data_IF_132441743959
#
_entry.id   IF_132441743959
#
_cell.length_a   1.000
_cell.length_b   1.000
_cell.length_c   1.000
_cell.angle_alpha   90.00
_cell.angle_beta   90.00
_cell.angle_gamma   90.00
#
_symmetry.space_group_name_H-M   'P 1'
#
loop_
_entity.id
_entity.type
_entity.pdbx_description
1 polymer ?
#
# COMPACT_ATOMS: atom_id res chain seq x y z
N UNK A 1 18.04 -28.40 -17.27
CA UNK A 1 16.78 -27.88 -17.29
C UNK A 1 16.86 -26.21 -17.03
N UNK A 2 16.29 -25.55 -17.99
CA UNK A 2 16.56 -24.37 -18.30
C UNK A 2 16.34 -23.80 -17.19
N UNK A 3 16.81 -22.37 -16.37
CA UNK A 3 16.16 -21.84 -15.57
C UNK A 3 14.91 -20.50 -16.34
N UNK A 4 13.48 -21.42 -16.24
CA UNK A 4 12.44 -20.35 -17.12
C UNK A 4 11.50 -20.17 -16.60
N UNK A 5 10.49 -19.47 -16.44
CA UNK A 5 9.35 -19.01 -16.28
C UNK A 5 8.24 -20.10 -15.82
N UNK A 6 8.62 -21.57 -16.98
CA UNK A 6 7.77 -23.33 -16.24
C UNK A 6 8.43 -23.66 -15.48
N UNK A 7 9.36 -23.42 -15.28
CA UNK A 7 10.16 -24.55 -14.27
C UNK A 7 10.37 -23.59 -12.55
N UNK A 8 10.99 -22.28 -12.47
CA UNK A 8 10.99 -21.34 -11.22
C UNK A 8 9.95 -20.13 -11.17
N UNK A 9 9.13 -20.11 -12.31
CA UNK A 9 8.07 -18.96 -12.46
C UNK A 9 8.92 -17.44 -11.93
N UNK A 10 8.29 -16.37 -11.30
CA UNK A 10 9.46 -15.37 -11.55
C UNK A 10 10.20 -15.41 -10.73
N UNK A 11 11.25 -16.49 -9.99
CA UNK A 11 11.97 -16.94 -9.18
C UNK A 11 13.71 -17.12 -10.30
N UNK A 12 13.20 -16.91 -11.92
CA UNK A 12 13.84 -17.92 -12.68
C UNK A 12 14.95 -16.59 -13.31
N UNK A 13 15.92 -17.00 -13.80
CA UNK A 13 16.65 -16.41 -14.63
C UNK A 13 16.10 -15.36 -15.42
N UNK A 14 15.09 -15.89 -16.36
CA UNK A 14 14.27 -15.15 -17.33
C UNK A 14 13.43 -13.77 -16.94
N UNK A 15 13.38 -14.20 -15.21
CA UNK A 15 12.88 -12.49 -14.81
C UNK A 15 13.70 -11.45 -14.42
N UNK A 16 14.99 -12.33 -14.09
CA UNK A 16 16.44 -11.04 -13.95
C UNK A 16 16.59 -10.75 -15.91
N UNK A 17 16.61 -10.92 -16.69
CA UNK A 17 16.40 -11.00 -18.12
C UNK A 17 15.19 -9.83 -18.86
N UNK A 18 14.05 -10.18 -17.97
CA UNK A 18 12.90 -9.30 -18.26
C UNK A 18 13.19 -8.13 -17.61
N UNK A 19 13.44 -7.71 -16.65
CA UNK A 19 14.03 -6.67 -15.69
C UNK A 19 15.11 -5.61 -16.71
N UNK A 20 15.90 -6.57 -17.05
CA UNK A 20 17.22 -5.53 -18.20
C UNK A 20 16.28 -5.18 -19.17
N UNK A 21 15.21 -6.02 -19.65
CA UNK A 21 14.57 -5.22 -21.16
C UNK A 21 13.90 -4.22 -20.85
N UNK A 22 12.57 -4.24 -19.61
CA UNK A 22 12.10 -3.46 -19.29
C UNK A 22 12.91 -2.30 -18.82
N UNK A 23 14.17 -2.04 -18.16
CA UNK A 23 14.70 -1.21 -18.33
C UNK A 23 15.23 0.23 -19.51
N UNK A 24 15.59 -1.13 -20.36
CA UNK A 24 15.82 -0.28 -21.89
C UNK A 24 14.40 0.03 -22.66
N UNK A 25 13.46 -0.70 -22.20
CA UNK A 25 12.15 -0.08 -23.34
C UNK A 25 11.43 1.05 -22.36
N UNK A 26 11.27 1.03 -20.81
CA UNK A 26 10.65 2.39 -20.73
C UNK A 26 11.86 2.78 -19.81
N UNK A 27 12.46 3.32 -19.89
CA UNK A 27 13.71 3.73 -19.04
C UNK A 27 13.39 5.21 -18.52
N UNK A 28 12.57 6.02 -19.03
CA UNK A 28 12.10 7.14 -18.55
C UNK A 28 11.37 7.25 -17.49
N UNK A 29 10.31 5.86 -17.42
CA UNK A 29 9.29 6.02 -16.42
C UNK A 29 10.04 5.38 -14.72
N UNK A 30 11.04 4.48 -15.43
CA UNK A 30 11.73 4.17 -14.25
C UNK A 30 12.72 5.27 -13.40
N UNK A 31 13.41 6.29 -14.40
CA UNK A 31 14.12 7.19 -14.10
C UNK A 31 13.25 8.44 -13.20
N UNK A 32 11.76 8.66 -13.85
CA UNK A 32 10.91 9.48 -12.81
C UNK A 32 10.49 8.55 -11.53
N UNK A 33 9.91 7.81 -11.82
CA UNK A 33 10.16 6.91 -10.13
C UNK A 33 11.64 7.12 -9.17
N UNK A 34 12.55 6.69 -9.79
CA UNK A 34 13.62 7.07 -9.14
C UNK A 34 13.89 8.41 -8.03
N UNK A 35 13.93 9.08 -9.02
CA UNK A 35 13.62 10.71 -9.20
C UNK A 35 12.59 11.37 -8.22
N UNK A 36 11.56 10.67 -8.37
CA UNK A 36 10.56 11.27 -7.40
C UNK A 36 10.71 10.62 -5.93
N UNK A 37 10.77 9.65 -5.56
CA UNK A 37 11.73 8.70 -4.45
C UNK A 37 12.34 9.56 -3.78
N UNK A 38 13.35 9.79 -4.85
CA UNK A 38 14.67 10.43 -3.41
C UNK A 38 14.56 11.85 -3.46
N UNK A 39 13.36 12.47 -4.42
CA UNK A 39 12.86 13.72 -3.48
C UNK A 39 12.17 13.86 -2.44
N UNK A 40 11.03 12.74 -2.31
CA UNK A 40 10.10 12.74 -1.76
C UNK A 40 10.70 12.10 0.13
N UNK A 41 11.95 11.21 0.11
CA UNK A 41 12.91 10.98 0.81
C UNK A 41 13.75 11.96 1.33
N UNK A 42 14.06 12.93 0.55
CA UNK A 42 15.27 14.26 0.85
C UNK A 42 13.60 14.80 1.58
N UNK A 43 12.59 15.55 1.30
CA UNK A 43 11.73 16.30 2.08
C UNK A 43 11.53 15.55 3.47
N UNK A 44 10.77 14.33 3.30
CA UNK A 44 10.87 13.84 5.01
C UNK A 44 11.97 14.16 5.56
N UNK A 45 13.42 13.64 4.98
CA UNK A 45 14.57 13.97 5.83
C UNK A 45 14.87 15.50 6.62
N UNK A 46 13.72 16.74 5.64
CA UNK A 46 14.04 17.54 6.12
C UNK A 46 13.40 18.82 7.08
N UNK A 47 12.50 17.67 7.52
CA UNK A 47 11.50 17.47 8.84
C UNK A 47 12.10 17.45 9.81
N UNK A 48 11.99 18.69 10.77
CA UNK A 48 12.72 18.23 12.12
C UNK A 48 11.46 17.82 13.16
N UNK A 49 10.93 16.71 13.06
CA UNK A 49 9.41 16.29 13.97
C UNK A 49 9.52 16.73 15.25
N UNK A 50 10.50 16.91 15.95
CA UNK A 50 10.92 17.67 17.19
C UNK A 50 9.61 17.11 17.86
N UNK A 51 9.05 17.66 19.11
CA UNK A 51 8.01 16.85 19.63
C UNK A 51 6.43 17.19 19.23
N UNK A 52 6.62 16.83 17.56
CA UNK A 52 5.27 16.99 16.76
C UNK A 52 4.39 15.91 17.90
N UNK A 53 2.93 16.42 17.86
CA UNK A 53 2.44 15.82 18.01
C UNK A 53 1.89 14.55 17.75
N UNK A 54 1.17 13.49 18.53
CA UNK A 54 1.08 11.76 17.62
C UNK A 54 0.41 11.47 16.56
N UNK A 55 -0.32 12.71 16.05
CA UNK A 55 -1.17 12.65 14.67
C UNK A 55 -0.41 12.81 13.63
N UNK A 56 1.06 14.01 13.55
CA UNK A 56 1.62 14.38 12.74
C UNK A 56 2.75 12.96 12.64
N UNK A 57 2.86 12.61 13.91
CA UNK A 57 4.19 11.19 13.60
C UNK A 57 3.34 10.15 12.92
N UNK A 58 2.14 9.82 12.72
CA UNK A 58 1.32 8.55 12.51
C UNK A 58 1.51 8.93 10.93
N UNK A 59 1.03 9.98 10.40
CA UNK A 59 0.78 10.65 9.21
C UNK A 59 2.26 10.30 8.41
N UNK A 60 3.74 10.52 9.01
CA UNK A 60 4.75 10.10 8.63
C UNK A 60 5.21 9.21 8.72
N UNK A 61 4.84 8.31 9.39
CA UNK A 61 4.73 7.13 9.44
C UNK A 61 3.84 6.32 8.51
N UNK A 62 2.79 6.75 7.77
CA UNK A 62 2.16 6.14 6.94
C UNK A 62 2.98 6.69 5.56
N UNK A 63 3.28 7.75 5.38
CA UNK A 63 3.92 8.53 4.30
C UNK A 63 5.29 7.31 4.04
N UNK A 64 6.04 7.32 5.34
CA UNK A 64 7.11 6.27 4.99
C UNK A 64 6.82 4.64 4.16
N UNK A 65 5.93 4.10 4.61
CA UNK A 65 4.95 2.99 4.40
C UNK A 65 4.63 3.30 2.87
N UNK A 66 4.40 4.55 2.60
CA UNK A 66 3.84 4.67 1.21
C UNK A 66 4.80 4.75 0.23
N UNK A 67 5.86 5.29 0.92
CA UNK A 67 6.69 5.34 0.07
C UNK A 67 7.47 3.99 -0.32
N UNK A 68 8.12 3.16 0.49
CA UNK A 68 8.06 1.66 0.98
C UNK A 68 7.39 1.23 -0.44
N UNK A 69 5.79 0.99 -0.11
CA UNK A 69 5.22 0.35 -0.78
C UNK A 69 5.23 0.38 -2.33
N UNK A 70 5.67 1.83 -2.66
CA UNK A 70 5.84 2.08 -4.04
C UNK A 70 7.02 2.03 -4.79
N UNK A 71 8.01 1.51 -3.68
CA UNK A 71 9.20 1.18 -4.21
C UNK A 71 9.19 -0.34 -4.35
N UNK A 72 8.76 -1.18 -2.99
CA UNK A 72 8.05 -2.92 -3.82
C UNK A 72 7.37 -2.60 -5.04
N UNK A 73 6.64 -2.26 -5.65
CA UNK A 73 5.70 -2.04 -6.65
C UNK A 73 6.20 -1.87 -7.68
N UNK A 74 7.73 -1.35 -7.55
CA UNK A 74 8.71 -1.20 -8.92
C UNK A 74 9.76 -2.50 -8.79
N UNK A 75 9.57 -3.08 -8.03
CA UNK A 75 10.44 -4.04 -7.60
C UNK A 75 10.04 -5.20 -8.15
N UNK A 76 8.74 -5.62 -8.25
CA UNK A 76 7.83 -6.53 -8.70
C UNK A 76 7.34 -6.39 -9.86
N UNK A 77 7.04 -5.14 -10.01
CA UNK A 77 6.31 -4.93 -11.76
C UNK A 77 8.34 -4.78 -12.54
N UNK A 78 8.95 -4.78 -11.80
CA UNK A 78 10.40 -4.92 -13.15
C UNK A 78 10.68 -6.45 -13.38
N UNK A 79 10.17 -7.22 -12.22
CA UNK A 79 10.35 -8.37 -12.16
C UNK A 79 9.36 -9.49 -12.87
N UNK A 80 8.26 -8.17 -13.86
CA UNK A 80 7.32 -9.35 -14.25
C UNK A 80 5.92 -9.90 -13.47
N UNK A 81 5.96 -9.21 -12.04
CA UNK A 81 4.53 -9.70 -11.35
C UNK A 81 3.68 -8.80 -11.35
N UNK A 82 3.04 -8.29 -11.87
CA UNK A 82 2.33 -7.28 -12.68
C UNK A 82 1.13 -7.15 -11.23
N UNK A 83 0.40 -8.36 -11.44
CA UNK A 83 -0.78 -8.26 -10.75
C UNK A 83 -0.78 -7.99 -8.69
N UNK A 84 0.78 -8.98 -8.42
CA UNK A 84 1.17 -8.39 -7.25
C UNK A 84 1.39 -7.06 -6.94
N UNK A 85 2.36 -6.23 -7.97
CA UNK A 85 2.42 -4.88 -8.02
C UNK A 85 1.34 -4.14 -7.45
N UNK A 86 0.51 -4.32 -8.73
CA UNK A 86 -1.29 -3.68 -8.25
C UNK A 86 -1.66 -3.80 -6.84
N UNK A 87 -1.53 -4.88 -6.35
CA UNK A 87 -1.98 -5.42 -5.27
C UNK A 87 -1.31 -3.96 -3.82
N UNK A 88 0.01 -4.06 -4.07
CA UNK A 88 0.82 -3.76 -3.15
C UNK A 88 0.33 -2.12 -3.55
N UNK A 89 0.03 -1.53 -4.71
CA UNK A 89 0.32 -0.07 -5.42
C UNK A 89 -1.28 -0.27 -4.45
N UNK A 90 -2.24 -0.25 -4.31
CA UNK A 90 -3.58 -0.34 -3.40
C UNK A 90 -3.32 0.00 -2.29
N UNK A 91 -1.78 -0.51 -1.40
CA UNK A 91 -1.42 -0.40 -0.38
C UNK A 91 -0.80 1.09 -0.22
N UNK A 92 -0.04 1.42 -1.15
CA UNK A 92 0.85 2.62 -1.07
C UNK A 92 -0.20 3.75 -1.23
N UNK A 93 -1.51 3.72 -2.01
CA UNK A 93 -3.04 4.43 -1.91
C UNK A 93 -3.54 4.72 -0.73
N UNK A 94 -3.62 3.42 0.01
CA UNK A 94 -4.45 3.51 1.15
C UNK A 94 -3.45 4.34 2.78
N UNK A 95 -2.54 4.11 2.13
CA UNK A 95 -1.24 4.83 3.33
C UNK A 95 -1.30 6.51 3.06
N UNK A 96 -1.25 6.43 1.31
CA UNK A 96 -1.29 8.08 0.91
C UNK A 96 -2.65 9.30 2.07
N UNK A 97 -3.76 7.93 1.53
CA UNK A 97 -5.31 8.83 2.38
C UNK A 97 -4.71 9.15 3.66
N UNK A 98 -4.50 7.95 4.43
CA UNK A 98 -4.14 7.87 5.62
C UNK A 98 -3.38 9.84 6.45
N UNK A 99 -2.18 9.30 5.51
CA UNK A 99 -1.31 10.99 5.76
C UNK A 99 -1.52 11.53 5.55
N UNK A 100 -2.20 11.76 4.08
CA UNK A 100 -3.09 13.34 3.98
C UNK A 100 -3.87 13.05 4.67
N UNK A 101 -4.67 12.53 5.09
CA UNK A 101 -5.98 13.03 6.61
C UNK A 101 -5.22 13.48 7.55
N UNK A 102 -4.45 12.50 7.87
CA UNK A 102 -4.06 12.89 9.48
C UNK A 102 -2.41 14.39 9.25
N UNK A 103 -2.06 14.83 8.08
CA UNK A 103 -1.67 16.07 7.80
C UNK A 103 -2.76 17.67 8.31
N UNK A 104 -3.97 16.72 7.76
CA UNK A 104 -4.64 18.07 7.57
C UNK A 104 -5.62 17.97 9.16
N UNK A 105 -5.30 17.00 10.02
CA UNK A 105 -6.60 16.38 10.87
C UNK A 105 -6.01 15.41 11.98
N UNK A 106 -5.08 16.29 12.58
CA UNK A 106 -4.05 15.46 13.31
C UNK A 106 -5.05 14.41 14.23
N UNK A 107 -5.95 15.15 14.65
CA UNK A 107 -6.88 14.91 15.96
C UNK A 107 -7.60 13.50 15.88
N UNK A 108 -7.33 13.35 14.26
CA UNK A 108 -7.86 11.84 14.01
C UNK A 108 -7.14 10.67 14.57
N UNK A 109 -5.95 10.73 14.66
CA UNK A 109 -5.21 9.70 14.91
C UNK A 109 -5.88 8.86 16.22
N UNK A 110 -6.63 9.36 17.38
CA UNK A 110 -7.14 8.91 18.23
C UNK A 110 -8.61 7.63 17.50
N UNK A 111 -9.48 8.41 16.84
CA UNK A 111 -9.87 7.60 15.89
C UNK A 111 -9.27 6.41 15.05
N UNK A 112 -8.37 6.47 14.37
CA UNK A 112 -7.58 5.69 13.75
C UNK A 112 -6.94 4.20 14.85
N UNK A 113 -6.62 4.68 16.09
CA UNK A 113 -6.26 3.91 17.42
C UNK A 113 -7.54 3.24 17.51
N UNK A 114 -8.79 3.76 18.05
CA UNK A 114 -10.01 3.01 18.22
C UNK A 114 -10.43 2.35 17.21
N UNK A 115 -10.17 2.39 15.83
CA UNK A 115 -10.70 1.57 15.00
C UNK A 115 -10.15 0.39 14.78
N UNK A 116 -8.29 0.86 14.90
CA UNK A 116 -7.76 -0.44 15.05
C UNK A 116 -7.86 -1.44 15.88
N UNK A 117 -8.36 -0.98 17.14
CA UNK A 117 -8.72 -1.73 18.83
C UNK A 117 -10.46 -2.71 18.31
N UNK A 118 -11.05 -2.03 17.20
CA UNK A 118 -12.22 -2.38 16.76
C UNK A 118 -12.00 -3.68 16.35
N UNK A 119 -11.26 -3.51 14.94
CA UNK A 119 -10.82 -4.44 14.40
C UNK A 119 -10.26 -5.45 14.65
N UNK A 120 -9.31 -5.36 15.74
CA UNK A 120 -8.57 -6.18 16.43
C UNK A 120 -9.23 -7.21 17.32
N UNK A 121 -10.41 -6.57 17.82
CA UNK A 121 -11.76 -7.29 18.81
C UNK A 121 -12.25 -8.23 17.58
N UNK A 122 -12.79 -7.66 16.65
CA UNK A 122 -13.32 -7.88 16.04
C UNK A 122 -13.31 -9.73 15.14
N UNK A 123 -11.47 -9.24 15.04
CA UNK A 123 -10.66 -10.68 14.62
C UNK A 123 -10.49 -11.96 15.73
N UNK A 124 -10.40 -11.43 16.88
CA UNK A 124 -10.08 -12.19 17.83
C UNK A 124 -11.39 -12.99 18.22
N UNK A 125 -12.23 -12.24 18.32
CA UNK A 125 -13.66 -13.30 18.21
C UNK A 125 -14.19 -13.78 16.93
N UNK A 126 -13.65 -13.49 15.97
CA UNK A 126 -13.93 -14.23 14.82
C UNK A 126 -13.02 -15.68 14.98
N UNK A 127 -11.83 -15.50 15.38
CA UNK A 127 -11.40 -16.51 15.43
C UNK A 127 -11.41 -17.62 16.86
N UNK A 128 -11.89 -17.32 17.39
CA UNK A 128 -12.62 -17.44 18.53
C UNK A 128 -13.80 -18.83 17.76
N UNK A 129 -14.94 -18.17 17.52
CA UNK A 129 -15.58 -18.42 17.05
C UNK A 129 -15.57 -19.57 15.94
N UNK A 130 -14.61 -19.35 14.76
CA UNK A 130 -14.05 -20.44 14.07
C UNK A 130 -13.36 -21.38 14.09
N UNK A 131 -13.28 -21.55 15.14
CA UNK A 131 -12.23 -22.95 15.71
C UNK A 131 -10.91 -22.89 17.01
N UNK A 132 -11.97 -22.35 18.53
CA UNK A 132 -11.69 -21.96 19.03
C UNK A 132 -10.10 -23.37 20.03
N UNK A 133 -11.17 -24.63 19.41
CA UNK A 133 -10.46 -26.12 19.69
C UNK A 133 -8.78 -26.15 18.84
N UNK A 134 -8.45 -25.19 18.13
CA UNK A 134 -7.54 -25.46 17.44
C UNK A 134 -6.89 -24.23 17.52
N UNK A 135 -6.67 -23.66 18.40
CA UNK A 135 -6.14 -22.73 19.06
C UNK A 135 -5.09 -23.05 20.44
N UNK A 136 -3.54 -22.81 20.33
CA UNK A 136 -2.94 -23.16 21.49
C UNK A 136 -3.24 -22.20 22.35
N UNK A 137 -2.91 -23.20 23.88
CA UNK A 137 -3.69 -22.39 25.19
C UNK A 137 -3.22 -21.21 25.33
N UNK A 138 -1.56 -20.58 24.92
CA UNK A 138 -1.54 -19.57 25.61
C UNK A 138 -1.88 -18.16 24.46
N UNK A 139 -2.30 -18.32 23.23
CA UNK A 139 -3.27 -17.81 22.47
C UNK A 139 -4.69 -17.70 22.21
N UNK A 140 -5.23 -18.62 22.83
CA UNK A 140 -6.24 -18.63 23.30
C UNK A 140 -6.57 -17.90 24.55
N UNK A 141 -5.45 -17.87 25.79
CA UNK A 141 -5.99 -16.51 26.77
C UNK A 141 -5.74 -15.08 26.59
N UNK A 142 -4.43 -14.65 25.18
CA UNK A 142 -4.49 -13.81 24.78
C UNK A 142 -5.53 -13.01 24.29
N UNK A 143 -6.38 -14.23 22.77
CA UNK A 143 -7.55 -14.13 22.59
C UNK A 143 -8.39 -13.19 23.10
N UNK A 144 -8.93 -13.95 24.18
CA UNK A 144 -9.89 -14.37 25.48
C UNK A 144 -9.85 -12.57 25.69
N UNK A 145 -8.47 -12.30 26.21
CA UNK A 145 -7.81 -10.87 26.73
C UNK A 145 -8.71 -10.14 25.74
N UNK A 146 -8.32 -9.54 24.33
CA UNK A 146 -8.30 -9.56 23.53
C UNK A 146 -10.01 -8.93 23.87
N UNK A 147 -10.53 -9.95 23.54
CA UNK A 147 -12.28 -10.07 23.25
C UNK A 147 -12.71 -9.19 24.05
N UNK A 148 -12.08 -8.94 25.84
CA UNK A 148 -12.75 -8.59 26.53
C UNK A 148 -12.35 -7.04 27.04
N UNK A 149 -11.47 -6.84 26.15
CA UNK A 149 -11.48 -4.78 25.80
C UNK A 149 -12.48 -4.09 25.42
N UNK A 150 -12.56 -3.25 26.29
CA UNK A 150 -14.05 -2.34 25.66
C UNK A 150 -12.92 -0.83 25.37
N UNK A 151 -13.52 -0.86 23.80
CA UNK A 151 -12.93 0.57 23.29
C UNK A 151 -14.10 0.99 22.58
N UNK A 152 -14.28 2.49 22.42
CA UNK A 152 -14.80 3.59 21.77
C UNK A 152 -15.47 2.61 20.26
N UNK A 153 -16.51 2.57 19.85
CA UNK A 153 -16.45 2.02 18.53
C UNK A 153 -16.34 3.06 17.66
N UNK A 154 -15.62 2.88 16.92
CA UNK A 154 -14.91 3.74 15.76
C UNK A 154 -14.61 3.05 14.35
N UNK A 155 -15.20 3.62 13.55
CA UNK A 155 -15.04 3.31 11.84
C UNK A 155 -14.37 4.68 11.67
N UNK A 156 -12.68 4.13 10.51
CA UNK A 156 -12.59 5.14 9.92
C UNK A 156 -12.09 3.99 8.77
N UNK A 157 -12.40 4.45 7.39
CA UNK A 157 -11.94 3.71 6.43
C UNK A 157 -11.43 4.39 5.44
N UNK A 158 -10.90 3.70 4.61
CA UNK A 158 -9.77 4.49 3.03
C UNK A 158 -10.87 5.40 2.54
N UNK A 159 -11.61 5.29 2.53
CA UNK A 159 -12.90 6.03 1.71
C UNK A 159 -13.01 7.88 2.53
N UNK A 160 -13.33 7.22 4.15
CA UNK A 160 -13.22 8.44 4.51
C UNK A 160 -11.80 9.34 4.97
N UNK A 161 -10.90 8.34 4.66
CA UNK A 161 -9.26 8.78 4.82
C UNK A 161 -9.32 9.96 3.61
N UNK A 162 -9.40 9.49 2.26
CA UNK A 162 -9.71 10.27 0.98
C UNK A 162 -10.51 11.41 0.72
N UNK A 163 -11.41 11.03 1.79
CA UNK A 163 -12.72 12.21 1.63
C UNK A 163 -11.96 13.42 2.47
N UNK A 164 -11.49 13.58 4.09
CA UNK A 164 -10.62 13.94 4.39
C UNK A 164 -9.51 14.84 4.01
N UNK A 165 -8.74 13.79 3.09
CA UNK A 165 -7.57 14.38 2.07
C UNK A 165 -7.98 15.24 1.15
N UNK A 166 -9.26 15.41 0.99
CA UNK A 166 -9.76 16.12 -0.59
C UNK A 166 -8.49 15.10 -2.00
N UNK A 167 -8.80 13.78 -1.51
CA UNK A 167 -8.47 12.92 -2.98
C UNK A 167 -9.50 11.85 -2.84
N UNK A 168 -11.18 11.83 -3.32
CA UNK A 168 -11.83 11.21 -3.74
C UNK A 168 -11.85 10.72 -5.12
N UNK A 169 -11.28 11.70 -5.97
CA UNK A 169 -10.93 11.00 -7.43
C UNK A 169 -10.01 10.18 -7.36
N UNK A 170 -8.90 9.72 -6.83
CA UNK A 170 -7.52 8.83 -6.84
C UNK A 170 -8.33 7.90 -5.77
N UNK A 171 -8.93 8.03 -4.52
CA UNK A 171 -10.02 7.08 -4.41
C UNK A 171 -10.86 6.12 -5.16
N UNK A 172 -11.65 6.56 -5.83
CA UNK A 172 -12.49 5.96 -6.99
C UNK A 172 -11.59 5.47 -8.56
N UNK A 173 -10.50 6.23 -8.71
CA UNK A 173 -9.91 5.83 -10.08
C UNK A 173 -8.94 5.22 -9.58
N UNK A 174 -8.14 5.14 -9.21
CA UNK A 174 -6.75 4.63 -8.63
C UNK A 174 -7.40 3.36 -8.01
N UNK A 175 -7.39 3.45 -6.80
CA UNK A 175 -7.67 2.86 -5.31
C UNK A 175 -8.48 1.50 -5.68
N UNK A 176 -9.71 1.67 -6.05
CA UNK A 176 -11.07 1.11 -6.04
C UNK A 176 -10.78 0.32 -7.26
N UNK A 177 -10.11 0.64 -8.85
CA UNK A 177 -10.10 -0.37 -9.74
C UNK A 177 -8.62 -0.89 -8.93
N UNK A 178 -7.56 -0.74 -8.46
CA UNK A 178 -7.05 -1.87 -8.60
C UNK A 178 -7.39 -3.16 -7.18
N UNK A 179 -8.26 -2.80 -6.69
CA UNK A 179 -8.68 -3.52 -5.95
C UNK A 179 -9.39 -4.57 -6.55
N UNK A 180 -10.11 -4.24 -8.08
CA UNK A 180 -10.57 -5.46 -8.60
C UNK A 180 -9.73 -6.19 -9.49
N UNK A 181 -8.34 -5.63 -9.78
CA UNK A 181 -7.56 -6.51 -10.60
C UNK A 181 -6.54 -6.66 -10.26
N UNK A 182 -6.21 -6.41 -9.07
CA UNK A 182 -4.96 -7.10 -8.16
C UNK A 182 -5.20 -7.83 -6.66
N UNK A 183 -5.73 -6.98 -5.96
CA UNK A 183 -5.92 -7.04 -4.90
C UNK A 183 -6.78 -8.51 -3.99
N UNK A 184 -7.88 -8.48 -4.80
CA UNK A 184 -8.85 -8.91 -4.64
C UNK A 184 -9.04 -10.34 -5.35
N UNK A 185 -9.11 -11.05 -4.96
CA UNK A 185 -9.03 -12.99 -6.04
C UNK A 185 -10.16 -12.70 -6.40
N UNK A 186 -10.25 -12.14 -7.60
CA UNK A 186 -11.93 -11.72 -8.86
C UNK A 186 -11.41 -12.41 -10.01
N UNK A 187 -12.39 -12.93 -10.45
CA UNK A 187 -11.76 -13.76 -11.93
C UNK A 187 -11.62 -12.84 -12.70
N UNK A 188 -11.30 -11.48 -12.81
CA UNK A 188 -10.57 -10.04 -13.62
C UNK A 188 -9.08 -10.26 -13.24
N UNK A 189 -8.96 -10.35 -12.30
CA UNK A 189 -7.07 -10.82 -11.26
C UNK A 189 -6.56 -11.82 -12.18
N UNK A 190 -7.20 -12.62 -12.79
CA UNK A 190 -7.28 -13.93 -13.91
C UNK A 190 -7.07 -13.58 -14.77
N UNK A 191 -6.48 -12.29 -15.27
CA UNK A 191 -6.83 -11.99 -16.99
C UNK A 191 -5.63 -11.81 -17.61
N UNK A 192 -4.61 -11.55 -16.48
CA UNK A 192 -2.89 -11.74 -16.78
C UNK A 192 -2.57 -13.50 -17.08
N UNK A 193 -3.52 -14.83 -16.94
CA UNK A 193 -2.52 -15.77 -16.48
C UNK A 193 -3.15 -16.54 -16.87
N UNK A 194 -4.15 -15.91 -18.43
CA UNK A 194 -4.62 -17.08 -19.87
C UNK A 194 -4.32 -16.68 -21.12
N UNK A 195 -3.97 -17.09 -21.76
CA UNK A 195 -3.92 -17.08 -23.39
C UNK A 195 -4.96 -17.68 -23.98
N UNK A 196 -5.73 -17.01 -24.70
CA UNK A 196 -7.16 -17.46 -25.55
C UNK A 196 -5.65 -17.79 -26.84
N UNK A 197 -6.25 -19.32 -27.82
CA UNK A 197 -6.04 -19.54 -28.29
C UNK A 197 -6.48 -19.56 -30.11
N UNK A 198 -6.26 -19.70 -31.17
CA UNK A 198 -6.87 -19.28 -32.17
C UNK A 198 -8.68 -20.46 -32.44
N UNK A 199 -8.08 -21.57 -32.09
CA UNK A 199 -8.92 -22.87 -31.84
C UNK A 199 -9.90 -22.24 -31.13
N UNK A 200 -9.85 -21.79 -30.16
CA UNK A 200 -11.09 -21.28 -28.59
C UNK A 200 -10.33 -22.07 -27.72
N UNK A 201 -9.20 -22.74 -27.46
CA UNK A 201 -8.82 -23.79 -25.93
C UNK A 201 -7.64 -22.43 -25.45
N UNK A 202 -7.32 -22.43 -24.36
CA UNK A 202 -6.42 -22.13 -23.78
C UNK A 202 -5.27 -22.17 -22.93
N UNK A 203 -4.28 -21.36 -22.36
CA UNK A 203 -3.19 -21.44 -21.89
C UNK A 203 -2.81 -21.17 -20.49
N UNK A 204 -3.02 -21.76 -19.21
CA UNK A 204 -2.33 -20.91 -18.46
C UNK A 204 -0.48 -20.63 -18.20
N UNK A 205 -0.45 -19.42 -18.27
CA UNK A 205 0.73 -19.05 -18.19
C UNK A 205 1.39 -18.20 -17.22
N UNK A 206 2.60 -18.54 -16.42
CA UNK A 206 2.94 -17.63 -15.32
C UNK A 206 4.43 -16.81 -16.26
N UNK A 207 3.42 -15.80 -17.10
CA UNK A 207 4.45 -15.33 -17.69
C UNK A 207 4.66 -13.38 -17.62
N UNK A 208 5.59 -12.94 -17.47
CA UNK A 208 5.23 -11.27 -17.31
C UNK A 208 4.31 -10.58 -18.42
N UNK A 209 3.57 -9.47 -17.60
CA UNK A 209 3.64 -8.42 -18.94
C UNK A 209 4.00 -7.25 -18.87
N UNK A 210 4.86 -7.23 -20.28
CA UNK A 210 5.75 -5.83 -20.39
C UNK A 210 4.54 -5.11 -21.05
N UNK A 211 3.94 -4.95 -21.28
CA UNK A 211 3.06 -3.69 -21.17
C UNK A 211 2.23 -2.42 -19.99
N UNK A 212 2.14 -3.45 -19.11
CA UNK A 212 1.61 -3.19 -17.98
C UNK A 212 2.58 -2.10 -17.59
N UNK A 213 4.39 -2.43 -17.73
CA UNK A 213 4.84 -1.89 -16.18
C UNK A 213 4.94 -0.53 -16.50
N UNK A 214 4.97 0.10 -17.95
CA UNK A 214 5.12 1.69 -18.03
C UNK A 214 3.83 2.32 -17.17
N UNK A 215 2.33 1.80 -17.16
CA UNK A 215 1.27 2.35 -16.42
C UNK A 215 1.33 2.08 -15.64
N UNK A 216 1.88 0.89 -14.60
CA UNK A 216 2.13 0.88 -13.05
C UNK A 216 3.21 1.70 -12.49
N UNK A 217 4.33 2.18 -13.39
CA UNK A 217 5.32 2.82 -12.79
C UNK A 217 4.52 4.44 -12.87
N UNK A 218 4.04 4.65 -14.09
CA UNK A 218 3.32 6.11 -13.54
C UNK A 218 2.04 6.15 -12.63
N UNK A 219 1.44 5.12 -12.20
CA UNK A 219 0.29 5.54 -11.05
C UNK A 219 1.31 5.19 -9.92
N UNK A 220 2.58 4.67 -9.86
CA UNK A 220 3.62 5.14 -8.62
C UNK A 220 3.80 6.73 -8.81
N UNK A 221 4.59 6.99 -9.36
CA UNK A 221 4.94 8.27 -9.74
C UNK A 221 3.84 9.91 -9.43
N UNK A 222 3.10 9.17 -9.77
CA UNK A 222 1.31 10.18 -9.45
C UNK A 222 0.83 10.33 -7.99
N UNK A 223 0.96 8.55 -7.38
CA UNK A 223 0.99 8.61 -6.07
C UNK A 223 2.05 9.45 -4.57
N UNK A 224 3.43 9.30 -5.48
CA UNK A 224 4.58 9.81 -5.13
C UNK A 224 4.42 11.52 -4.79
N UNK A 225 4.15 11.57 -6.13
CA UNK A 225 3.75 13.27 -6.39
C UNK A 225 2.96 13.86 -5.78
N UNK A 226 1.58 12.92 -5.32
CA UNK A 226 0.26 13.41 -5.16
C UNK A 226 1.11 13.44 -3.36
N UNK A 227 1.35 13.13 -2.71
CA UNK A 227 2.01 12.82 -1.53
C UNK A 227 2.86 13.88 -0.99
N UNK A 228 3.82 14.05 -1.70
CA UNK A 228 4.62 15.47 -2.05
C UNK A 228 3.91 16.72 -1.89
N UNK A 229 3.19 16.88 -2.99
CA UNK A 229 2.16 17.99 -3.18
C UNK A 229 1.68 18.24 -1.64
N UNK A 230 0.79 17.27 -0.74
CA UNK A 230 0.28 17.21 -0.27
C UNK A 230 0.72 17.39 1.27
N UNK A 231 1.98 16.99 1.53
CA UNK A 231 3.21 17.35 2.60
C UNK A 231 3.53 18.93 2.66
N UNK A 232 3.88 18.86 1.70
CA UNK A 232 4.16 21.00 1.10
C UNK A 232 2.93 22.08 1.99
N UNK A 233 1.76 21.18 1.93
CA UNK A 233 0.75 22.35 2.18
C UNK A 233 0.64 21.95 4.31
N UNK A 234 1.85 21.21 4.97
CA UNK A 234 1.61 21.38 6.03
C UNK A 234 2.72 22.35 6.94
N UNK A 235 2.47 22.82 7.74
CA UNK A 235 3.40 23.68 8.01
C UNK A 235 4.07 23.02 9.43
N UNK A 236 5.05 22.55 9.48
CA UNK A 236 5.87 22.10 10.68
C UNK A 236 6.61 23.00 11.49
N UNK A 237 6.34 23.96 11.50
CA UNK A 237 6.75 25.12 12.38
C UNK A 237 5.75 25.79 13.49
N UNK A 238 4.47 25.24 13.33
CA UNK A 238 3.67 25.05 14.52
C UNK A 238 3.69 24.47 15.34
N UNK A 239 4.06 22.82 14.88
CA UNK A 239 3.49 21.72 15.46
C UNK A 239 4.24 21.68 16.70
N UNK A 240 5.03 22.88 17.40
CA UNK A 240 6.01 22.41 18.09
C UNK A 240 5.97 23.43 19.53
N UNK A 241 4.68 24.01 19.65
CA UNK A 241 4.31 24.78 21.06
C UNK A 241 3.42 24.48 21.79
N UNK A 242 3.17 23.31 22.48
CA UNK A 242 2.73 23.04 23.74
C UNK A 242 3.88 23.44 24.94
N UNK A 243 3.41 24.76 25.41
CA UNK A 243 4.21 25.15 26.72
C UNK A 243 3.33 24.11 27.79
N UNK A 244 4.37 23.40 28.54
CA UNK A 244 3.79 22.61 29.53
C UNK A 244 4.35 23.50 30.29
N UNK A 245 3.40 23.90 31.31
CA UNK A 245 4.31 24.71 32.58
C UNK A 245 4.95 23.97 33.71
N UNK A 246 6.08 24.39 33.72
CA UNK A 246 7.13 24.13 34.94
C UNK A 246 6.91 23.50 36.20
#
# INVERSE_FOLDING_TARGET
MSDSFDTHGYLSEESEQFRVEQWERTPNEFTQVRQAVATALKQLKSIAPGHAEPGVLAALGFWLRCLEACQGVVLLAERGMASSALALLRTAYECLFYACALWRKPELADRLEAAHHCERTKQARAMLDAGRDRIDPERLAELEAITAEIYPHALFSAWDAASVADLRFEYESAYRGLGLIGAHATLRSLDAYYTEQADGSFDLTAKPEPERVAWILGLVTTCIRCGMHRLREVDFSQAGISDRPS
#
